data_IF_518935492563
#
_entry.id   IF_518935492563
#
_cell.length_a   1.000
_cell.length_b   1.000
_cell.length_c   1.000
_cell.angle_alpha   90.00
_cell.angle_beta   90.00
_cell.angle_gamma   90.00
#
_symmetry.space_group_name_H-M   'P 1'
#
loop_
_entity.id
_entity.type
_entity.pdbx_description
1 polymer ?
#
# COMPACT_ATOMS: atom_id res chain seq x y z
N UNK A 1 13.91 -4.83 -17.22
CA UNK A 1 14.32 -4.21 -15.77
C UNK A 1 12.94 -3.71 -14.62
N UNK A 2 12.10 -4.80 -14.54
CA UNK A 2 11.02 -5.17 -13.50
C UNK A 2 10.71 -6.21 -13.59
N UNK A 3 11.21 -7.03 -13.92
CA UNK A 3 11.04 -8.66 -13.44
C UNK A 3 11.22 -9.16 -12.38
N UNK A 4 11.67 -8.09 -11.03
CA UNK A 4 11.67 -9.01 -10.26
C UNK A 4 11.03 -7.66 -8.89
N UNK A 5 9.53 -6.94 -9.41
CA UNK A 5 9.04 -6.69 -7.96
C UNK A 5 7.30 -6.92 -8.12
N UNK A 6 7.71 -8.16 -7.75
CA UNK A 6 6.58 -9.16 -7.51
C UNK A 6 5.46 -8.23 -5.91
N UNK A 7 4.73 -7.25 -6.40
CA UNK A 7 3.66 -6.35 -5.94
C UNK A 7 2.73 -7.62 -5.54
N UNK A 8 2.25 -8.31 -6.97
CA UNK A 8 1.08 -9.40 -6.80
C UNK A 8 1.54 -10.21 -5.43
N UNK A 9 2.54 -10.88 -5.50
CA UNK A 9 2.95 -11.82 -4.40
C UNK A 9 2.88 -11.26 -2.96
N UNK A 10 3.44 -9.77 -3.06
CA UNK A 10 3.37 -9.22 -1.97
C UNK A 10 2.09 -8.93 -0.84
N UNK A 11 0.88 -8.69 -2.62
CA UNK A 11 -0.82 -8.40 -2.38
C UNK A 11 -1.16 -9.50 -1.82
N UNK A 12 -0.48 -10.60 -2.17
CA UNK A 12 -1.50 -12.17 -1.85
C UNK A 12 -0.80 -12.99 -0.62
N UNK A 13 0.19 -12.48 -0.31
CA UNK A 13 0.81 -12.80 1.12
C UNK A 13 0.32 -11.78 2.53
N UNK A 14 -0.13 -10.95 2.28
CA UNK A 14 -0.57 -9.60 2.89
C UNK A 14 -2.09 -10.19 3.39
N UNK A 15 -2.70 -10.18 2.26
CA UNK A 15 -4.12 -10.91 2.26
C UNK A 15 -4.36 -11.94 2.63
N UNK A 16 -3.47 -13.27 2.90
CA UNK A 16 -3.48 -14.23 3.23
C UNK A 16 -3.37 -14.67 4.65
N UNK A 17 -2.13 -13.52 4.99
CA UNK A 17 -2.00 -13.37 6.26
C UNK A 17 -3.08 -12.58 6.94
N UNK A 18 -3.63 -11.99 6.57
CA UNK A 18 -4.93 -11.03 7.08
C UNK A 18 -5.95 -12.06 7.36
N UNK A 19 -6.01 -12.83 6.32
CA UNK A 19 -7.40 -13.74 6.17
C UNK A 19 -7.53 -14.32 7.66
N UNK A 20 -5.64 -15.32 7.78
CA UNK A 20 -5.20 -16.23 8.28
C UNK A 20 -5.32 -15.40 9.44
N UNK A 21 -5.03 -14.60 10.16
CA UNK A 21 -5.21 -13.64 11.84
C UNK A 21 -6.64 -13.27 12.10
N UNK A 22 -7.36 -12.85 10.93
CA UNK A 22 -8.88 -12.62 11.41
C UNK A 22 -9.76 -13.76 11.33
N UNK A 23 -9.09 -14.88 11.13
CA UNK A 23 -10.55 -15.74 10.61
C UNK A 23 -11.11 -15.19 9.13
N UNK A 24 -10.85 -14.88 8.57
CA UNK A 24 -11.45 -14.24 6.92
C UNK A 24 -11.31 -15.46 5.79
N UNK A 25 -12.31 -15.38 4.95
CA UNK A 25 -12.05 -16.34 3.83
C UNK A 25 -12.38 -15.65 2.82
N UNK A 26 -11.27 -15.20 2.08
CA UNK A 26 -10.75 -13.83 1.32
C UNK A 26 -10.69 -14.64 -0.53
N UNK A 27 -11.47 -13.76 -1.52
CA UNK A 27 -11.05 -14.36 -2.72
C UNK A 27 -10.22 -12.72 -3.35
N UNK A 28 -9.39 -12.61 -4.02
CA UNK A 28 -8.38 -11.87 -5.21
C UNK A 28 -9.03 -11.91 -6.64
N UNK A 29 -9.89 -10.86 -6.82
CA UNK A 29 -10.01 -10.25 -8.26
C UNK A 29 -8.77 -10.76 -8.75
N UNK A 30 -8.36 -11.19 -9.58
CA UNK A 30 -7.21 -11.45 -10.78
C UNK A 30 -7.62 -9.89 -11.84
N UNK A 31 -8.39 -9.45 -12.06
CA UNK A 31 -8.79 -9.36 -12.88
C UNK A 31 -8.59 -7.44 -12.46
N UNK A 32 -8.97 -7.57 -11.76
CA UNK A 32 -8.74 -6.21 -11.05
C UNK A 32 -7.42 -5.94 -10.77
N UNK A 33 -6.60 -6.82 -9.94
CA UNK A 33 -5.19 -7.06 -9.86
C UNK A 33 -5.01 -6.58 -11.81
N UNK A 34 -5.15 -7.45 -12.76
CA UNK A 34 -4.45 -6.69 -13.46
C UNK A 34 -4.48 -5.31 -13.90
N UNK A 35 -5.55 -4.72 -13.45
CA UNK A 35 -6.48 -3.21 -14.13
C UNK A 35 -5.32 -2.43 -13.34
N UNK A 36 -4.85 -2.60 -11.76
CA UNK A 36 -4.06 -2.08 -11.15
C UNK A 36 -2.61 -1.86 -11.19
N UNK A 37 -2.04 -3.23 -12.07
CA UNK A 37 -0.79 -3.06 -12.71
C UNK A 37 -1.02 -2.47 -13.40
N UNK A 38 -1.48 -2.34 -14.36
CA UNK A 38 -1.60 -0.95 -16.11
C UNK A 38 -1.36 0.31 -15.14
N UNK A 39 -2.42 -0.01 -14.50
CA UNK A 39 -2.03 2.00 -13.60
C UNK A 39 -0.91 2.21 -13.00
N UNK A 40 -0.40 1.27 -12.26
CA UNK A 40 0.87 1.18 -11.88
C UNK A 40 2.34 0.93 -12.30
N UNK A 41 2.38 0.62 -14.05
CA UNK A 41 3.04 0.33 -14.51
C UNK A 41 3.09 1.90 -15.30
N UNK A 42 2.13 2.55 -15.63
CA UNK A 42 1.93 3.71 -16.53
C UNK A 42 2.25 4.68 -15.56
N UNK A 43 2.01 4.75 -14.25
CA UNK A 43 2.86 6.10 -13.44
C UNK A 43 4.45 6.19 -13.37
N UNK A 44 5.01 4.96 -13.56
CA UNK A 44 6.68 4.30 -13.73
C UNK A 44 7.26 4.82 -14.93
N UNK A 45 6.32 4.70 -16.08
CA UNK A 45 6.62 4.78 -17.49
C UNK A 45 6.63 6.39 -17.61
N UNK A 46 5.29 7.04 -16.98
CA UNK A 46 5.77 8.53 -16.71
C UNK A 46 6.56 9.14 -15.93
N UNK A 47 7.37 8.62 -14.78
CA UNK A 47 8.30 9.28 -14.03
C UNK A 47 9.53 9.49 -14.43
N UNK A 48 9.85 8.43 -15.71
CA UNK A 48 11.41 8.40 -16.05
C UNK A 48 11.94 6.99 -15.60
N UNK A 49 12.92 6.64 -16.00
CA UNK A 49 13.58 4.79 -15.52
C UNK A 49 14.32 4.73 -14.16
N UNK A 50 13.48 5.64 -13.21
CA UNK A 50 14.15 5.85 -11.86
C UNK A 50 13.35 5.88 -10.83
N UNK A 51 12.31 5.12 -10.86
CA UNK A 51 10.97 5.03 -10.13
C UNK A 51 11.42 5.39 -8.43
N UNK A 52 10.89 5.98 -7.79
CA UNK A 52 11.08 6.37 -6.29
C UNK A 52 10.23 5.43 -5.89
N UNK A 53 10.42 4.27 -5.05
CA UNK A 53 9.97 3.39 -4.23
C UNK A 53 8.61 3.91 -3.52
N UNK A 54 8.55 4.85 -3.13
CA UNK A 54 7.76 5.94 -1.93
C UNK A 54 6.51 6.40 -3.47
N UNK A 55 6.69 6.60 -4.61
CA UNK A 55 5.84 7.13 -5.44
C UNK A 55 5.00 5.82 -5.56
N UNK A 56 5.67 4.28 -6.00
CA UNK A 56 5.52 2.78 -6.33
C UNK A 56 4.36 2.74 -5.66
N UNK A 57 4.71 2.57 -4.03
CA UNK A 57 4.27 2.55 -3.03
C UNK A 57 2.92 3.30 -2.32
N UNK A 58 2.82 4.81 -2.85
CA UNK A 58 1.68 5.79 -2.71
C UNK A 58 0.82 5.17 -4.31
N UNK A 59 0.85 4.77 -5.49
CA UNK A 59 0.08 4.53 -6.46
C UNK A 59 -0.34 3.04 -6.29
N UNK A 60 0.22 2.11 -5.82
CA UNK A 60 -0.59 0.55 -5.46
C UNK A 60 -1.05 1.17 -3.86
N UNK A 61 -0.91 1.36 -3.06
CA UNK A 61 -2.03 1.86 -2.04
C UNK A 61 -3.30 2.63 -2.63
N UNK A 62 -2.82 3.67 -3.31
CA UNK A 62 -4.15 4.35 -3.69
C UNK A 62 -5.14 3.50 -4.91
N UNK A 63 -4.59 2.42 -5.97
CA UNK A 63 -5.25 1.56 -6.95
C UNK A 63 -5.51 0.30 -6.29
N UNK A 64 -5.26 -0.16 -5.13
CA UNK A 64 -5.66 -1.31 -4.57
C UNK A 64 -7.12 -0.94 -3.36
N UNK A 65 -6.83 0.23 -3.32
CA UNK A 65 -8.09 1.08 -2.36
C UNK A 65 -8.96 1.46 -3.07
N UNK A 66 -8.73 1.82 -4.11
CA UNK A 66 -10.03 2.70 -5.16
C UNK A 66 -10.50 1.09 -5.15
N UNK A 67 -9.75 0.40 -6.40
CA UNK A 67 -10.61 -0.96 -7.18
C UNK A 67 -10.78 -1.62 -6.49
N UNK A 68 -10.01 -2.33 -5.21
CA UNK A 68 -10.68 -3.25 -4.23
C UNK A 68 -11.47 -4.36 -4.78
N UNK A 69 -9.28 -5.16 -4.60
CA UNK A 69 -9.28 -6.43 -5.72
C UNK A 69 -10.12 -7.67 -4.10
N UNK A 70 -10.02 -7.04 -3.24
CA UNK A 70 -10.26 -8.46 -2.47
C UNK A 70 -11.88 -8.25 -1.66
N UNK A 71 -12.67 -9.48 -1.85
CA UNK A 71 -13.89 -9.46 -1.30
C UNK A 71 -13.61 -10.76 -0.27
N UNK A 72 -14.76 -10.74 0.39
CA UNK A 72 -15.04 -12.09 0.93
C UNK A 72 -15.89 -12.96 0.83
N UNK A 73 -15.48 -14.53 0.62
CA UNK A 73 -16.55 -15.26 0.56
C UNK A 73 -17.65 -15.53 1.56
N UNK A 74 -18.65 -15.84 1.03
CA UNK A 74 -19.69 -16.40 2.07
C UNK A 74 -19.66 -17.30 2.68
N UNK A 75 -18.67 -17.93 2.67
CA UNK A 75 -18.53 -18.84 4.02
C UNK A 75 -17.62 -18.16 5.25
N UNK A 76 -17.02 -16.98 5.18
CA UNK A 76 -16.20 -16.02 5.93
C UNK A 76 -16.53 -15.68 7.44
N UNK A 77 -16.81 -16.61 8.49
CA UNK A 77 -17.25 -16.67 9.63
C UNK A 77 -17.50 -14.94 10.16
N UNK A 78 -16.54 -13.93 9.65
CA UNK A 78 -16.77 -12.68 10.44
C UNK A 78 -16.43 -11.97 8.95
N UNK A 79 -16.64 -10.42 8.87
CA UNK A 79 -15.82 -9.29 8.08
C UNK A 79 -15.61 -8.34 8.08
N UNK A 80 -14.29 -8.33 7.58
CA UNK A 80 -13.35 -7.14 8.06
C UNK A 80 -13.73 -5.85 6.72
N UNK A 81 -14.70 -4.63 6.90
CA UNK A 81 -15.07 -4.08 5.95
C UNK A 81 -13.85 -2.70 4.86
N UNK A 82 -13.04 -3.07 6.18
CA UNK A 82 -11.47 -2.01 5.60
C UNK A 82 -10.54 -3.25 5.39
N UNK A 83 -11.13 -4.26 4.69
CA UNK A 83 -9.54 -5.33 4.58
C UNK A 83 -9.15 -5.09 3.35
N UNK A 84 -9.08 -4.17 2.56
CA UNK A 84 -8.86 -3.34 1.03
C UNK A 84 -8.02 -2.26 1.83
N UNK A 85 -8.63 -1.55 2.71
CA UNK A 85 -7.80 -0.30 2.73
C UNK A 85 -6.38 -0.94 3.57
N UNK A 86 -6.80 -1.78 4.83
CA UNK A 86 -5.66 -1.98 5.57
C UNK A 86 -4.32 -3.26 4.73
N UNK A 87 -5.00 -3.99 3.88
CA UNK A 87 -4.32 -4.63 2.67
C UNK A 87 -3.24 -3.07 1.91
N UNK A 88 -4.07 -2.15 1.63
CA UNK A 88 -3.48 -1.50 0.47
C UNK A 88 -2.35 -0.91 1.44
N UNK A 89 -2.39 -0.37 2.55
CA UNK A 89 -1.23 0.22 3.23
C UNK A 89 -0.14 -0.36 3.83
N UNK A 90 -0.66 -1.70 4.05
CA UNK A 90 0.38 -2.38 4.06
C UNK A 90 1.44 -3.20 2.94
N UNK A 91 0.77 -3.76 1.95
CA UNK A 91 1.15 -3.47 0.55
C UNK A 91 2.29 -2.06 0.57
N UNK A 92 1.73 -0.83 0.34
CA UNK A 92 2.85 0.30 0.46
C UNK A 92 4.03 -0.10 1.50
N UNK A 93 3.45 -0.54 2.43
CA UNK A 93 4.93 -0.13 3.75
C UNK A 93 5.81 -1.22 3.07
N UNK A 94 4.72 -2.53 2.79
CA UNK A 94 6.01 -3.67 2.76
C UNK A 94 7.17 -3.55 1.34
N UNK A 95 6.58 -2.77 -0.05
CA UNK A 95 7.54 -2.05 -1.44
C UNK A 95 8.51 -1.19 -0.40
N UNK A 96 7.96 0.01 0.51
CA UNK A 96 8.90 0.42 0.94
C UNK A 96 10.42 -0.41 1.98
N UNK A 97 9.63 -1.45 2.46
CA UNK A 97 10.89 -1.63 3.02
C UNK A 97 11.27 -3.14 2.43
N UNK A 98 10.68 -3.72 1.79
CA UNK A 98 11.46 -4.57 0.70
C UNK A 98 12.78 -3.79 -0.12
N UNK A 99 12.32 -2.71 -0.73
CA UNK A 99 12.94 -2.13 -1.61
C UNK A 99 13.19 -0.59 -1.84
N UNK A 100 12.78 0.14 -0.26
CA UNK A 100 13.03 1.56 -0.26
C UNK A 100 14.64 1.46 0.11
N UNK A 101 15.33 2.50 0.57
CA UNK A 101 16.82 2.70 0.91
C UNK A 101 16.62 2.73 2.98
N UNK A 102 15.82 3.04 3.17
CA UNK A 102 16.11 2.92 4.69
C UNK A 102 14.84 1.86 5.43
N UNK A 103 14.91 1.56 6.56
CA UNK A 103 14.15 1.06 7.69
C UNK A 103 13.74 2.25 8.26
N UNK A 104 12.29 2.15 8.23
CA UNK A 104 11.25 2.45 9.10
C UNK A 104 10.25 1.78 10.03
N UNK A 105 9.98 2.45 11.28
CA UNK A 105 8.80 1.91 11.96
C UNK A 105 7.62 2.40 12.19
N UNK A 106 6.12 2.07 12.46
CA UNK A 106 5.06 3.44 12.31
C UNK A 106 4.60 2.56 13.27
N UNK A 107 4.15 3.53 14.04
CA UNK A 107 3.29 3.02 15.40
C UNK A 107 2.07 2.50 14.80
N UNK A 108 1.83 1.26 16.26
CA UNK A 108 0.35 0.85 15.30
C UNK A 108 -1.09 1.46 15.37
N UNK A 109 -1.58 2.66 16.52
CA UNK A 109 -2.17 3.57 16.25
C UNK A 109 -1.91 4.92 14.79
N UNK A 110 -1.10 4.98 14.30
CA UNK A 110 -0.71 5.80 13.16
C UNK A 110 -1.49 4.95 12.17
N UNK A 111 -1.24 3.34 11.71
CA UNK A 111 -1.41 2.65 11.01
C UNK A 111 -2.99 2.60 11.34
N UNK A 112 -3.91 2.29 12.34
CA UNK A 112 -4.44 2.05 12.07
C UNK A 112 -5.58 3.64 11.23
N UNK A 113 -5.00 5.16 12.20
CA UNK A 113 -5.76 5.77 11.85
C UNK A 113 -5.60 6.17 10.30
N UNK A 114 -4.32 5.81 9.75
CA UNK A 114 -4.49 5.79 7.90
C UNK A 114 -5.41 5.01 7.73
N UNK A 115 -5.34 4.05 8.12
CA UNK A 115 -6.27 2.94 7.36
C UNK A 115 -7.74 3.15 7.70
N UNK A 116 -7.97 3.99 8.56
CA UNK A 116 -9.78 4.59 8.90
C UNK A 116 -9.45 5.73 8.04
N UNK A 117 -8.59 6.62 7.56
CA UNK A 117 -8.20 8.21 6.66
C UNK A 117 -8.70 7.74 5.26
N UNK A 118 -7.85 6.23 5.01
CA UNK A 118 -8.05 6.16 3.24
C UNK A 118 -9.87 5.35 3.36
N UNK A 119 -10.36 4.77 4.19
CA UNK A 119 -12.10 4.75 4.29
C UNK A 119 -12.35 6.11 4.42
N UNK A 120 -12.25 6.86 5.15
CA UNK A 120 -13.28 7.96 5.25
C UNK A 120 -13.33 9.04 3.76
N UNK A 121 -11.73 8.94 3.65
CA UNK A 121 -11.82 10.48 2.25
C UNK A 121 -11.37 9.53 1.22
N UNK A 122 -11.28 10.36 -0.03
CA UNK A 122 -10.87 10.05 -1.57
C UNK A 122 -9.94 10.99 -1.54
N UNK A 123 -8.42 9.91 -1.04
CA UNK A 123 -7.03 10.40 -1.17
C UNK A 123 -6.75 10.43 -2.84
N UNK A 124 -6.13 11.44 -3.08
CA UNK A 124 -4.95 11.39 -4.06
C UNK A 124 -4.11 10.43 -4.29
N UNK A 125 -3.63 9.94 -5.73
CA UNK A 125 -2.60 9.33 -5.82
C UNK A 125 -1.37 10.25 -5.06
N UNK A 126 -1.80 11.36 -5.34
CA UNK A 126 -0.28 12.06 -5.02
C UNK A 126 -0.32 12.06 -3.59
N UNK A 127 -1.34 12.22 -2.83
CA UNK A 127 -1.59 12.29 -1.17
C UNK A 127 -1.21 11.31 -0.84
N UNK A 128 -1.40 9.86 -1.67
CA UNK A 128 -0.95 8.95 -0.67
C UNK A 128 0.75 8.28 -1.04
N UNK A 129 1.49 9.14 -1.89
CA UNK A 129 2.87 9.25 -2.54
C UNK A 129 3.40 9.71 -1.80
N UNK A 130 3.52 11.12 -1.14
CA UNK A 130 3.54 11.99 -0.20
C UNK A 130 4.36 11.53 1.13
N UNK A 131 2.64 11.04 1.49
CA UNK A 131 3.08 10.15 2.97
C UNK A 131 4.31 9.14 2.89
N UNK A 132 4.27 7.97 1.75
CA UNK A 132 5.06 7.37 1.61
C UNK A 132 6.45 7.61 1.33
N UNK A 133 6.49 9.20 0.99
CA UNK A 133 8.13 9.84 0.76
C UNK A 133 8.18 10.41 2.50
N UNK A 134 7.26 10.98 2.90
CA UNK A 134 7.76 11.27 4.00
C UNK A 134 8.53 10.24 4.95
N UNK A 135 7.86 9.14 5.13
CA UNK A 135 8.23 7.93 5.58
C UNK A 135 9.45 7.29 5.65
N UNK A 136 9.95 7.28 4.09
CA UNK A 136 11.23 6.61 3.92
C UNK A 136 12.52 7.92 3.62
N UNK A 137 12.06 9.12 3.76
CA UNK A 137 13.19 10.20 3.48
C UNK A 137 13.72 10.10 5.24
N UNK A 138 12.60 9.32 6.33
CA UNK A 138 13.01 10.17 7.85
C UNK A 138 12.17 11.65 7.34
N UNK A 139 11.40 11.91 8.69
CA UNK A 139 11.03 13.35 8.96
C UNK A 139 12.35 14.32 9.38
N UNK A 140 12.88 14.65 8.42
CA UNK A 140 14.12 15.96 8.65
C UNK A 140 13.23 17.22 9.18
N UNK A 141 13.10 17.02 10.28
CA UNK A 141 12.33 18.32 10.91
C UNK A 141 14.12 18.22 11.58
N UNK A 142 14.85 19.57 11.19
CA UNK A 142 15.48 19.98 12.05
C UNK A 142 15.77 21.40 10.99
N UNK A 143 15.23 22.86 11.45
CA UNK A 143 16.00 23.75 11.52
C UNK A 143 16.31 24.38 12.90
N UNK A 144 16.42 23.88 13.99
CA UNK A 144 17.54 23.99 15.66
C UNK A 144 18.90 23.49 15.37
N UNK A 145 19.25 24.73 14.52
CA UNK A 145 20.96 24.69 14.79
C UNK A 145 20.98 26.33 14.33
N UNK A 146 20.50 27.46 15.42
CA UNK A 146 21.31 28.26 15.46
C UNK A 146 20.81 29.32 17.18
N UNK A 147 21.07 28.17 17.82
CA UNK A 147 21.15 29.32 19.33
C UNK A 147 22.59 29.99 19.12
#
# INVERSE_FOLDING_TARGET
>A
MMSHLDWRAILSEIANSLGEKYDLHLDIDVQVVEEIEAHVGRTMTEYGLNPNIAKLAGHATFWIRKLKPISHRDTSPSRNLAINEEVSVIVGLALCRRFGPRSFSIEPKVLYDWVVSLRAHSHSPHGSTLVFEMLTRGFVARPDDSA
#
